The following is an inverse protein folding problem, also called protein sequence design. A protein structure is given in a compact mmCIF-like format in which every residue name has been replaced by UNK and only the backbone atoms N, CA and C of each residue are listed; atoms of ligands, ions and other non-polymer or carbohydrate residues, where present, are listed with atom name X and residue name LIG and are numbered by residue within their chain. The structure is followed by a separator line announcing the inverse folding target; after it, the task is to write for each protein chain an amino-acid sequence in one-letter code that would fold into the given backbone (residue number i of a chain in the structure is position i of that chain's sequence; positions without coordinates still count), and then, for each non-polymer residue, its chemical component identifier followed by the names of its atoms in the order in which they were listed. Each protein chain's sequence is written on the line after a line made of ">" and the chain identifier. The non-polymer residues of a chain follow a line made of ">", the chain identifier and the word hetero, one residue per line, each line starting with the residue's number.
data_IF_290791035070
#
_entry.id   IF_290791035070
#
_cell.length_a   1.000
_cell.length_b   1.000
_cell.length_c   1.000
_cell.angle_alpha   90.00
_cell.angle_beta   90.00
_cell.angle_gamma   90.00
#
_symmetry.space_group_name_H-M   'P 1'
#
loop_
_entity.id
_entity.type
_entity.pdbx_description
1 polymer ?
#
# COMPACT_ATOMS: atom_id res chain seq x y z
N UNK A 1 24.51 -14.28 88.38
CA UNK A 1 24.95 -14.30 86.98
C UNK A 1 24.26 -15.09 86.01
N UNK A 2 23.11 -14.47 85.59
CA UNK A 2 22.07 -15.65 84.62
C UNK A 2 21.28 -14.54 83.85
N UNK A 3 21.68 -15.16 82.45
CA UNK A 3 20.33 -14.41 81.79
C UNK A 3 20.50 -13.21 80.79
N UNK A 4 21.88 -13.24 80.21
CA UNK A 4 22.23 -12.24 78.96
C UNK A 4 22.29 -12.29 77.43
N UNK A 5 21.95 -13.45 77.42
CA UNK A 5 22.48 -14.83 75.80
C UNK A 5 21.13 -14.68 75.26
N UNK A 6 20.05 -14.45 75.50
CA UNK A 6 19.11 -14.89 74.88
C UNK A 6 17.83 -13.78 74.18
N UNK A 7 18.66 -12.53 74.58
CA UNK A 7 17.68 -11.16 73.78
C UNK A 7 18.43 -11.19 72.44
N UNK A 8 19.34 -11.53 72.06
CA UNK A 8 20.68 -11.05 71.03
C UNK A 8 19.98 -11.57 69.71
N UNK A 9 19.48 -12.84 70.07
CA UNK A 9 19.19 -14.32 68.98
C UNK A 9 17.96 -13.83 68.49
N UNK A 10 16.79 -13.19 68.89
CA UNK A 10 15.69 -12.81 68.39
C UNK A 10 15.79 -11.38 67.44
N UNK A 11 16.21 -10.60 67.73
CA UNK A 11 17.01 -9.30 67.21
C UNK A 11 17.28 -9.63 65.76
N UNK A 12 18.04 -10.51 65.49
CA UNK A 12 18.28 -11.30 64.30
C UNK A 12 17.54 -12.19 63.59
N UNK A 13 16.43 -12.84 63.51
CA UNK A 13 15.57 -13.09 62.85
C UNK A 13 14.11 -12.12 62.53
N UNK A 14 14.28 -11.44 63.05
CA UNK A 14 12.87 -10.37 62.61
C UNK A 14 13.58 -9.03 61.47
N UNK A 15 15.04 -8.90 61.43
CA UNK A 15 15.46 -8.36 60.46
C UNK A 15 15.48 -9.26 58.91
N UNK A 16 15.83 -10.59 59.19
CA UNK A 16 15.75 -11.23 57.93
C UNK A 16 14.52 -11.63 57.23
N UNK A 17 12.96 -11.29 58.10
CA UNK A 17 11.90 -11.58 57.18
C UNK A 17 11.03 -10.16 56.91
N UNK A 18 11.63 -9.24 56.56
CA UNK A 18 10.73 -7.42 56.62
C UNK A 18 11.47 -7.25 55.15
N UNK A 19 12.55 -7.99 54.12
CA UNK A 19 13.26 -7.79 53.08
C UNK A 19 12.40 -8.91 51.68
N UNK A 20 11.41 -9.60 51.82
CA UNK A 20 10.67 -10.01 50.75
C UNK A 20 9.23 -9.16 50.68
N UNK A 21 8.76 -8.41 50.49
CA UNK A 21 7.57 -7.61 49.51
C UNK A 21 7.91 -6.78 48.81
N UNK A 22 9.36 -6.23 48.10
CA UNK A 22 8.55 -4.85 46.97
C UNK A 22 9.24 -5.64 46.12
N UNK A 23 8.58 -6.70 45.31
CA UNK A 23 8.58 -6.61 43.74
C UNK A 23 7.83 -5.72 43.21
N UNK A 24 8.36 -4.62 42.74
CA UNK A 24 7.84 -4.07 41.76
C UNK A 24 6.52 -5.04 40.53
N UNK A 25 5.51 -4.38 40.85
CA UNK A 25 4.95 -4.79 39.73
C UNK A 25 5.23 -4.14 38.42
N UNK A 26 5.83 -5.32 37.72
CA UNK A 26 6.00 -4.85 36.14
C UNK A 26 4.43 -4.35 35.92
N UNK A 27 4.30 -2.91 35.45
CA UNK A 27 2.87 -2.90 34.42
C UNK A 27 3.52 -2.91 33.15
N UNK A 28 2.82 -4.18 33.04
CA UNK A 28 2.32 -5.09 31.92
C UNK A 28 1.33 -3.83 31.49
N UNK A 29 2.03 -2.77 30.47
CA UNK A 29 1.21 -2.25 29.98
C UNK A 29 0.11 -3.25 28.64
N UNK A 30 -0.86 -3.99 28.71
CA UNK A 30 -1.45 -4.06 28.07
C UNK A 30 -1.84 -3.06 27.01
N UNK A 31 -1.03 -2.84 25.91
CA UNK A 31 -1.41 -2.00 24.76
C UNK A 31 -2.81 -2.23 24.53
N UNK A 32 -4.10 -2.02 25.46
CA UNK A 32 -5.21 -1.89 24.61
C UNK A 32 -5.70 -2.02 22.97
N UNK A 33 -5.38 -3.52 22.49
CA UNK A 33 -6.05 -3.27 20.93
C UNK A 33 -7.39 -2.45 21.17
N UNK A 34 -7.34 -1.46 20.59
CA UNK A 34 -8.57 -1.00 20.33
C UNK A 34 -9.70 -2.00 19.72
N UNK A 35 -10.83 -2.19 20.26
CA UNK A 35 -11.83 -3.19 19.47
C UNK A 35 -11.68 -2.29 17.95
N UNK A 36 -11.83 -3.37 17.44
CA UNK A 36 -12.13 -3.05 15.96
C UNK A 36 -13.40 -2.67 16.03
N UNK A 37 -13.38 -1.50 15.29
CA UNK A 37 -14.63 -0.85 15.35
C UNK A 37 -15.44 -1.54 13.68
N UNK A 38 -16.58 -2.01 14.20
CA UNK A 38 -17.13 -3.10 12.64
C UNK A 38 -17.45 -1.83 11.71
N UNK A 39 -17.37 -0.62 11.54
CA UNK A 39 -17.20 -0.03 10.62
C UNK A 39 -16.55 0.72 9.24
N UNK A 40 -14.79 0.25 9.90
CA UNK A 40 -13.61 0.33 9.06
C UNK A 40 -13.33 -0.78 8.26
N UNK A 41 -13.16 -1.26 7.17
CA UNK A 41 -12.14 -2.03 6.23
C UNK A 41 -10.80 -1.50 6.68
N UNK A 42 -10.42 -2.72 6.89
CA UNK A 42 -8.95 -2.50 7.08
C UNK A 42 -8.06 -2.76 5.67
N UNK A 43 -7.52 -2.22 5.56
CA UNK A 43 -6.81 -2.11 3.96
C UNK A 43 -5.21 -2.43 3.87
N UNK A 44 -4.62 -3.63 3.00
CA UNK A 44 -3.29 -3.46 2.93
C UNK A 44 -3.04 -3.07 1.79
N UNK A 45 -2.06 -2.51 1.32
CA UNK A 45 -1.22 -1.50 0.34
C UNK A 45 -0.06 -2.15 -0.05
N UNK A 46 -0.10 -3.27 -0.93
CA UNK A 46 1.26 -3.76 -1.27
C UNK A 46 2.10 -3.22 -2.19
N UNK A 47 3.61 -3.06 -1.90
CA UNK A 47 4.34 -2.38 -2.81
C UNK A 47 4.05 -2.30 -4.06
N UNK A 48 3.62 -1.55 -5.08
CA UNK A 48 3.10 -1.20 -6.53
C UNK A 48 4.41 -1.81 -7.20
N UNK A 49 4.58 -2.49 -8.15
CA UNK A 49 5.33 -2.98 -9.07
C UNK A 49 5.06 -2.99 -10.20
N UNK A 50 6.51 -2.88 -11.27
CA UNK A 50 6.50 -3.10 -12.91
C UNK A 50 6.56 -4.17 -13.71
N UNK A 51 5.59 -3.88 -14.11
CA UNK A 51 5.39 -4.65 -15.21
C UNK A 51 6.12 -4.67 -16.57
N UNK A 52 7.59 -5.77 -17.14
CA UNK A 52 8.34 -5.71 -18.18
C UNK A 52 7.67 -6.48 -19.00
N UNK A 53 7.97 -6.56 -20.15
CA UNK A 53 7.71 -7.55 -21.40
C UNK A 53 9.17 -8.57 -21.18
N UNK A 54 9.13 -9.68 -21.16
CA UNK A 54 10.15 -10.45 -21.40
C UNK A 54 10.75 -10.37 -22.89
N UNK A 55 10.44 -10.00 -23.52
CA UNK A 55 10.92 -9.91 -25.13
C UNK A 55 10.49 -8.31 -25.51
N UNK A 56 10.32 -7.83 -26.84
CA UNK A 56 10.36 -7.01 -27.40
C UNK A 56 8.97 -6.28 -27.82
N UNK A 57 8.01 -7.36 -26.87
CA UNK A 57 6.85 -6.37 -27.13
C UNK A 57 5.77 -5.45 -26.47
N UNK A 58 5.39 -4.46 -27.50
CA UNK A 58 4.49 -3.96 -27.05
C UNK A 58 3.24 -3.52 -25.73
N UNK A 59 2.88 -4.75 -25.37
CA UNK A 59 1.86 -5.24 -24.60
C UNK A 59 2.53 -6.09 -23.60
N UNK A 60 1.84 -6.10 -22.21
CA UNK A 60 2.31 -7.36 -21.11
C UNK A 60 0.50 -7.49 -20.93
N UNK A 61 0.59 -8.73 -19.73
CA UNK A 61 -0.26 -9.21 -19.41
C UNK A 61 -0.19 -8.87 -17.95
N UNK A 62 -1.72 -8.20 -17.64
CA UNK A 62 -1.93 -8.13 -15.69
C UNK A 62 -1.79 -9.61 -15.33
N UNK A 63 -0.36 -9.76 -14.30
CA UNK A 63 -0.63 -10.92 -13.57
C UNK A 63 -1.56 -11.79 -12.61
N UNK A 64 -2.75 -10.40 -12.31
CA UNK A 64 -4.11 -10.49 -11.54
C UNK A 64 -4.93 -11.19 -12.50
N UNK A 65 -5.17 -10.19 -13.46
CA UNK A 65 -6.77 -10.39 -14.29
C UNK A 65 -6.31 -11.09 -15.28
N UNK A 66 -4.99 -11.15 -15.90
CA UNK A 66 -4.64 -11.58 -17.32
C UNK A 66 -4.87 -10.68 -18.54
N UNK A 67 -5.57 -9.26 -18.02
CA UNK A 67 -5.97 -7.53 -18.96
C UNK A 67 -4.72 -8.21 -19.76
N UNK A 68 -5.02 -7.18 -21.14
CA UNK A 68 -3.27 -6.89 -22.03
C UNK A 68 -3.60 -5.60 -21.80
N UNK A 69 -2.55 -4.91 -21.22
CA UNK A 69 -1.97 -3.79 -21.65
C UNK A 69 -0.94 -3.17 -22.20
N UNK A 70 -1.02 -1.67 -22.83
CA UNK A 70 0.11 -1.38 -23.12
C UNK A 70 1.83 -0.95 -22.63
N UNK A 71 2.59 -1.92 -22.97
CA UNK A 71 4.03 -1.63 -22.24
C UNK A 71 4.29 -0.25 -22.75
N UNK A 72 5.46 0.07 -22.20
CA UNK A 72 6.90 0.84 -22.99
C UNK A 72 7.67 1.29 -21.60
N UNK A 73 8.41 2.64 -22.09
CA UNK A 73 9.09 2.82 -21.61
C UNK A 73 8.74 3.21 -19.72
N UNK A 74 9.53 2.82 -18.27
CA UNK A 74 9.31 2.96 -17.39
C UNK A 74 10.70 3.36 -16.17
N UNK A 75 10.36 4.81 -16.41
CA UNK A 75 11.38 5.41 -15.30
C UNK A 75 11.27 5.08 -14.01
N UNK A 76 12.90 4.88 -13.27
CA UNK A 76 13.31 4.03 -12.12
C UNK A 76 12.42 4.55 -11.27
N UNK A 77 11.64 3.95 -10.54
CA UNK A 77 10.82 4.39 -9.28
C UNK A 77 9.48 4.99 -9.49
N UNK A 78 9.06 4.90 -10.77
CA UNK A 78 7.88 4.88 -11.32
C UNK A 78 6.37 4.48 -10.04
N UNK A 79 7.24 3.09 -9.75
CA UNK A 79 6.12 2.32 -9.37
C UNK A 79 5.93 3.07 -7.84
N UNK A 80 6.75 3.89 -7.23
CA UNK A 80 6.74 4.55 -5.79
C UNK A 80 6.01 5.26 -6.03
N UNK A 81 6.17 6.08 -7.19
CA UNK A 81 5.77 7.82 -7.45
C UNK A 81 4.51 7.52 -7.69
N UNK A 82 3.35 6.61 -8.38
CA UNK A 82 2.20 5.99 -8.78
C UNK A 82 1.52 5.72 -7.03
N UNK A 83 2.04 4.81 -6.37
CA UNK A 83 1.78 4.17 -5.35
C UNK A 83 1.88 5.76 -4.40
N UNK A 84 3.03 6.45 -4.47
CA UNK A 84 2.37 7.53 -3.13
C UNK A 84 0.92 8.51 -3.82
N UNK A 85 0.99 8.91 -4.66
CA UNK A 85 -0.42 9.74 -5.40
C UNK A 85 -1.80 8.45 -5.17
N UNK A 86 -1.56 7.27 -5.19
CA UNK A 86 -2.09 6.60 -5.19
C UNK A 86 -3.00 6.95 -3.42
N UNK A 87 -2.12 6.56 -2.54
CA UNK A 87 -1.92 6.69 -1.28
C UNK A 87 -2.12 7.83 -0.68
N UNK A 88 -2.27 9.17 -1.35
CA UNK A 88 -2.47 10.38 -0.49
C UNK A 88 -3.99 10.32 -1.46
N UNK A 89 -4.74 9.74 -2.33
CA UNK A 89 -5.80 9.52 -2.64
C UNK A 89 -6.23 8.85 -1.67
N UNK A 90 -6.24 7.71 -1.24
CA UNK A 90 -6.60 6.31 -0.65
C UNK A 90 -7.34 7.18 0.68
N UNK A 91 -6.02 8.39 1.32
CA UNK A 91 -6.92 9.00 2.30
C UNK A 91 -7.82 9.63 2.69
N UNK A 92 -7.93 10.42 1.44
CA UNK A 92 -9.17 10.65 1.47
C UNK A 92 -10.51 9.89 1.73
N UNK A 93 -10.43 8.54 1.62
CA UNK A 93 -11.63 7.30 1.90
C UNK A 93 -11.82 7.28 3.67
N UNK A 94 -13.18 7.75 3.55
CA UNK A 94 -13.88 7.73 4.57
C UNK A 94 -14.19 5.68 5.04
N UNK A 95 -13.67 5.54 6.15
CA UNK A 95 -14.21 4.68 6.98
C UNK A 95 -12.54 3.29 6.35
N UNK A 96 -11.60 3.85 5.89
CA UNK A 96 -10.97 2.77 5.31
C UNK A 96 -9.75 3.14 6.85
N UNK A 97 -9.33 1.79 7.27
CA UNK A 97 -8.28 1.59 7.97
C UNK A 97 -6.56 1.23 7.74
N UNK A 98 -5.96 2.04 7.08
CA UNK A 98 -4.79 1.38 6.17
C UNK A 98 -3.94 1.21 7.16
N UNK A 99 -2.84 0.08 6.55
CA UNK A 99 -2.08 -0.51 7.44
C UNK A 99 -0.67 0.20 7.05
N UNK A 100 0.11 0.52 8.27
CA UNK A 100 1.38 0.51 7.99
C UNK A 100 2.12 0.84 6.50
N UNK A 101 2.35 1.04 5.67
CA UNK A 101 3.48 0.42 4.40
C UNK A 101 4.76 -0.24 4.60
N UNK A 102 5.40 -0.04 5.54
CA UNK A 102 7.00 -0.69 6.30
C UNK A 102 6.11 -1.87 6.41
N UNK A 103 4.98 -2.02 7.26
CA UNK A 103 4.53 -3.59 8.39
C UNK A 103 4.02 -4.57 7.09
N UNK A 104 3.28 -3.76 5.90
CA UNK A 104 3.06 -4.46 4.93
C UNK A 104 4.49 -5.22 3.53
N UNK A 105 5.23 -3.87 3.39
CA UNK A 105 6.23 -4.87 2.74
C UNK A 105 6.94 -5.30 3.27
N UNK A 106 7.14 -5.52 4.80
CA UNK A 106 8.06 -6.57 5.66
C UNK A 106 7.18 -8.15 5.36
N UNK A 107 6.24 -7.95 5.70
CA UNK A 107 5.44 -9.04 5.56
C UNK A 107 5.24 -9.94 3.88
N UNK A 108 5.07 -8.75 3.12
CA UNK A 108 5.04 -9.04 1.65
C UNK A 108 6.63 -9.92 1.32
N UNK A 109 7.47 -9.41 2.05
CA UNK A 109 8.88 -9.81 1.40
C UNK A 109 9.39 -11.24 2.33
N UNK A 110 8.52 -11.50 2.94
CA UNK A 110 8.89 -12.76 4.07
C UNK A 110 8.07 -13.42 3.05
N UNK A 111 6.81 -13.31 3.18
CA UNK A 111 6.10 -14.54 2.78
C UNK A 111 6.04 -15.14 1.28
N UNK A 112 6.63 -14.17 -0.23
CA UNK A 112 7.57 -14.27 -1.43
C UNK A 112 8.57 -15.10 -1.33
N UNK A 113 9.43 -14.95 -0.48
CA UNK A 113 10.66 -15.52 -0.38
C UNK A 113 10.30 -16.83 -0.48
N UNK A 114 9.17 -17.30 0.67
CA UNK A 114 9.34 -19.01 0.86
C UNK A 114 8.42 -19.43 -0.06
N UNK A 115 8.04 -18.71 -1.13
CA UNK A 115 6.15 -19.20 -2.04
C UNK A 115 6.69 -19.55 -3.55
N UNK A 116 7.95 -20.44 -3.48
CA UNK A 116 8.29 -20.47 -4.91
C UNK A 116 6.91 -21.79 -5.64
N UNK A 117 6.29 -22.30 -4.99
CA UNK A 117 4.92 -23.04 -5.87
C UNK A 117 3.47 -22.86 -5.31
N UNK A 118 3.59 -21.11 -4.94
CA UNK A 118 2.15 -20.75 -5.02
C UNK A 118 2.01 -19.68 -5.91
N UNK A 119 0.18 -19.39 -6.56
CA UNK A 119 0.13 -18.40 -7.39
C UNK A 119 0.10 -17.39 -6.30
N UNK A 120 0.49 -16.01 -7.30
CA UNK A 120 0.24 -14.97 -7.23
C UNK A 120 -0.75 -14.37 -6.09
N UNK A 121 -1.71 -14.67 -6.59
CA UNK A 121 -3.02 -14.33 -5.32
C UNK A 121 -3.09 -15.36 -4.36
N UNK A 122 -2.79 -16.48 -4.01
CA UNK A 122 -2.72 -17.53 -3.07
C UNK A 122 -1.57 -16.65 -2.05
N UNK A 123 -0.40 -15.65 -2.28
CA UNK A 123 0.92 -15.26 -1.84
C UNK A 123 0.07 -13.66 -1.01
N UNK A 124 -0.85 -13.21 -2.25
CA UNK A 124 -1.65 -12.14 -1.42
C UNK A 124 -2.16 -12.06 -0.29
N UNK A 125 -3.20 -13.42 -0.37
CA UNK A 125 -4.78 -13.52 0.12
C UNK A 125 -4.04 -14.13 1.73
N UNK A 126 -2.39 -14.62 1.46
CA UNK A 126 -1.60 -15.36 3.04
C UNK A 126 -0.85 -13.80 3.60
N UNK A 127 -0.79 -12.88 2.81
CA UNK A 127 -0.23 -11.71 3.15
C UNK A 127 -1.37 -10.86 3.91
N UNK A 128 -2.13 -11.38 3.31
CA UNK A 128 -3.67 -9.91 4.13
C UNK A 128 -3.96 -10.70 5.11
N UNK A 129 -4.16 -11.95 5.22
CA UNK A 129 -4.38 -13.28 6.65
C UNK A 129 -3.71 -12.62 7.31
N UNK A 130 -2.36 -12.45 7.28
CA UNK A 130 -1.25 -12.27 8.28
C UNK A 130 -1.65 -10.83 8.82
N UNK A 131 -1.74 -10.10 8.26
CA UNK A 131 -1.84 -8.41 8.57
C UNK A 131 -3.16 -8.22 8.90
N UNK A 132 -4.02 -9.00 8.99
CA UNK A 132 -5.21 -8.96 9.50
C UNK A 132 -6.61 -8.04 8.61
N UNK A 133 -5.79 -8.34 7.16
CA UNK A 133 -5.98 -7.15 6.39
C UNK A 133 -7.79 -7.37 5.87
N UNK A 134 -9.15 -6.95 5.60
CA UNK A 134 -10.05 -7.31 4.82
C UNK A 134 -10.14 -7.17 3.41
N UNK A 135 -9.01 -5.91 2.80
CA UNK A 135 -8.88 -5.91 1.56
C UNK A 135 -7.62 -5.22 1.25
N UNK A 136 -6.92 -6.17 -0.04
CA UNK A 136 -5.57 -5.91 -0.71
C UNK A 136 -5.49 -4.97 -1.28
N UNK A 137 -5.17 -4.30 -1.45
CA UNK A 137 -4.49 -3.31 -2.79
C UNK A 137 -3.23 -3.26 -3.37
N UNK A 138 -3.35 -4.19 -4.79
CA UNK A 138 -1.90 -4.00 -5.75
C UNK A 138 -2.27 -3.38 -7.06
N UNK A 139 -0.94 -2.85 -7.13
CA UNK A 139 -1.13 -1.89 -8.29
C UNK A 139 0.38 -1.89 -9.09
N UNK A 140 -0.48 -2.24 -10.50
CA UNK A 140 1.08 -2.41 -11.55
C UNK A 140 1.29 -1.29 -12.09
N UNK A 141 2.03 -0.97 -12.93
CA UNK A 141 2.47 -0.07 -13.68
C UNK A 141 3.28 -0.50 -14.72
N UNK A 142 2.63 0.19 -16.16
CA UNK A 142 3.09 -0.68 -17.01
C UNK A 142 3.75 0.19 -18.12
N UNK A 143 3.44 1.75 -17.88
CA UNK A 143 4.52 2.80 -18.48
C UNK A 143 4.54 3.68 -17.82
N UNK A 144 5.35 4.51 -17.74
CA UNK A 144 5.53 5.57 -17.40
C UNK A 144 6.87 6.60 -17.88
N UNK A 145 6.46 7.22 -18.99
CA UNK A 145 7.51 7.78 -19.54
C UNK A 145 6.98 9.54 -19.32
N UNK A 146 8.89 10.31 -19.00
CA UNK A 146 8.59 11.53 -18.79
C UNK A 146 8.08 12.43 -19.86
N UNK A 147 7.85 13.39 -19.68
CA UNK A 147 7.68 14.24 -21.11
C UNK A 147 9.02 14.87 -21.35
N UNK A 148 9.58 15.16 -22.65
CA UNK A 148 10.47 15.84 -23.28
C UNK A 148 10.38 16.89 -23.83
N UNK A 149 10.87 18.07 -23.35
CA UNK A 149 10.32 19.55 -24.29
C UNK A 149 9.41 20.35 -22.99
N UNK A 150 9.21 21.61 -23.11
CA UNK A 150 8.69 22.56 -22.52
C UNK A 150 7.01 22.33 -21.92
N UNK A 151 6.58 22.86 -21.33
CA UNK A 151 5.38 23.18 -21.07
C UNK A 151 4.27 23.53 -22.12
N UNK A 152 4.83 23.64 -23.53
CA UNK A 152 4.16 24.60 -24.12
C UNK A 152 4.68 23.66 -25.79
N UNK A 153 5.85 23.45 -25.61
CA UNK A 153 6.55 22.49 -26.61
C UNK A 153 7.04 21.22 -25.87
N UNK A 154 6.45 20.05 -26.40
CA UNK A 154 7.20 19.07 -25.99
C UNK A 154 7.46 18.18 -27.58
N UNK A 155 8.29 17.19 -27.29
CA UNK A 155 9.12 17.02 -28.28
C UNK A 155 8.58 15.20 -27.69
N UNK A 156 8.49 14.75 -27.15
CA UNK A 156 7.63 13.69 -26.54
C UNK A 156 6.86 14.39 -25.61
N UNK A 157 5.27 13.46 -25.68
CA UNK A 157 4.77 14.02 -24.24
C UNK A 157 4.73 12.97 -23.22
N UNK A 158 4.35 13.24 -22.04
CA UNK A 158 4.02 12.05 -20.75
C UNK A 158 2.81 11.07 -21.01
N UNK A 159 3.47 9.77 -20.69
CA UNK A 159 2.75 8.77 -21.39
C UNK A 159 2.67 7.80 -20.07
N UNK A 160 1.59 7.55 -19.53
CA UNK A 160 1.42 6.70 -18.22
C UNK A 160 0.16 5.68 -18.50
N UNK A 161 1.03 4.61 -17.90
CA UNK A 161 -0.10 3.01 -17.78
C UNK A 161 -0.13 2.31 -16.82
N UNK A 162 -1.08 2.71 -16.45
CA UNK A 162 -1.22 1.52 -14.64
C UNK A 162 -2.58 0.97 -14.35
N UNK A 163 -2.34 -0.15 -13.77
CA UNK A 163 -3.70 -0.45 -13.14
C UNK A 163 -3.28 -1.13 -11.95
N UNK A 164 -5.00 -0.98 -10.88
CA UNK A 164 -4.80 -1.60 -9.34
C UNK A 164 -6.10 -2.22 -9.16
N UNK A 165 -5.86 -3.48 -8.49
CA UNK A 165 -6.88 -3.97 -7.53
C UNK A 165 -7.29 -3.61 -6.30
N UNK A 166 -8.27 -3.87 -6.24
CA UNK A 166 -8.78 -3.89 -4.76
C UNK A 166 -9.47 -5.59 -4.77
N UNK A 167 -8.67 -6.28 -3.52
CA UNK A 167 -8.89 -7.75 -4.03
C UNK A 167 -9.63 -8.48 -2.40
N UNK A 168 -10.78 -8.56 -2.40
CA UNK A 168 -11.08 -9.71 -0.71
C UNK A 168 -10.22 -10.52 -0.36
N UNK A 169 -9.59 -9.98 1.04
CA UNK A 169 -8.74 -11.57 1.54
C UNK A 169 -9.06 -12.77 1.95
N UNK A 170 -10.78 -12.55 2.18
CA UNK A 170 -11.28 -14.02 2.52
C UNK A 170 -11.81 -14.78 1.33
N UNK A 171 -11.98 -14.68 0.07
CA UNK A 171 -12.04 -15.19 -1.34
C UNK A 171 -11.80 -14.87 -2.59
N UNK A 172 -10.39 -13.91 -1.93
CA UNK A 172 -9.68 -13.42 -3.65
C UNK A 172 -10.70 -12.55 -4.60
N UNK A 173 -12.07 -12.48 -4.48
CA UNK A 173 -12.41 -11.91 -5.33
C UNK A 173 -12.56 -10.42 -5.83
N UNK A 174 -12.36 -9.81 -7.09
CA UNK A 174 -12.28 -8.27 -6.95
C UNK A 174 -13.24 -7.60 -6.20
N UNK A 175 -13.14 -6.39 -6.03
CA UNK A 175 -14.08 -5.89 -5.00
C UNK A 175 -14.09 -4.29 -6.03
N UNK A 176 -13.16 -3.90 -6.57
CA UNK A 176 -12.76 -3.11 -7.57
C UNK A 176 -11.29 -2.68 -7.92
N UNK A 177 -11.48 -2.46 -9.78
CA UNK A 177 -10.09 -2.39 -10.81
C UNK A 177 -10.39 -1.20 -11.17
N UNK A 178 -9.22 -0.02 -10.84
CA UNK A 178 -9.00 1.04 -11.69
C UNK A 178 -8.03 0.38 -12.82
N UNK A 179 -7.91 0.95 -13.85
CA UNK A 179 -6.92 1.38 -15.34
C UNK A 179 -7.24 2.61 -15.87
N UNK A 180 -6.01 2.82 -16.10
CA UNK A 180 -5.20 4.27 -16.56
C UNK A 180 -4.34 3.60 -17.93
N UNK A 181 -4.80 4.18 -18.74
CA UNK A 181 -3.69 3.62 -19.68
C UNK A 181 -3.88 5.38 -21.15
N UNK A 182 -2.95 6.28 -20.43
CA UNK A 182 -3.07 7.46 -21.13
C UNK A 182 -1.32 8.20 -22.01
N UNK A 183 -1.45 8.58 -22.45
CA UNK A 183 -0.31 9.37 -23.65
C UNK A 183 -0.98 10.69 -23.89
N UNK A 184 -0.70 11.67 -23.33
CA UNK A 184 -1.24 12.80 -23.67
C UNK A 184 -0.75 13.39 -24.91
N UNK A 185 -1.43 14.26 -25.52
CA UNK A 185 -2.18 14.15 -26.98
C UNK A 185 -2.24 15.90 -27.24
N UNK A 186 -1.67 15.91 -28.46
CA UNK A 186 -1.48 17.89 -28.48
C UNK A 186 -3.48 18.03 -29.16
N UNK A 187 -3.77 19.13 -29.00
CA UNK A 187 -5.35 19.37 -29.09
C UNK A 187 -5.61 19.08 -30.53
N UNK A 188 -4.20 19.37 -31.41
CA UNK A 188 -4.95 19.61 -32.91
C UNK A 188 -4.63 17.99 -33.18
N UNK A 189 -4.57 17.05 -32.38
CA UNK A 189 -3.85 15.42 -32.99
C UNK A 189 -5.34 14.91 -31.73
N UNK A 190 -6.07 15.33 -31.43
CA UNK A 190 -7.23 14.51 -30.86
C UNK A 190 -8.22 15.98 -30.11
N UNK A 191 -9.35 16.07 -30.79
CA UNK A 191 -10.34 17.38 -30.51
C UNK A 191 -11.27 16.57 -29.07
N UNK A 192 -11.28 15.04 -29.19
CA UNK A 192 -12.36 14.73 -27.74
C UNK A 192 -11.25 14.31 -26.55
N UNK A 193 -10.11 14.68 -26.70
CA UNK A 193 -9.09 14.31 -25.23
C UNK A 193 -9.03 15.84 -25.39
N UNK A 194 -9.24 17.09 -25.84
CA UNK A 194 -9.20 18.61 -25.16
C UNK A 194 -9.94 18.77 -23.60
N UNK A 195 -10.92 18.02 -22.99
CA UNK A 195 -11.02 18.35 -21.69
C UNK A 195 -9.95 17.73 -20.53
N UNK A 196 -9.49 16.74 -21.40
CA UNK A 196 -8.06 16.41 -20.41
C UNK A 196 -6.92 17.32 -20.55
N UNK A 197 -6.82 17.87 -21.33
CA UNK A 197 -5.91 18.91 -21.83
C UNK A 197 -5.76 20.47 -21.24
N UNK A 198 -7.44 20.61 -20.94
CA UNK A 198 -7.78 22.15 -20.59
C UNK A 198 -7.93 21.42 -18.81
N UNK A 199 -8.69 20.50 -18.45
CA UNK A 199 -7.79 20.06 -16.82
C UNK A 199 -6.28 20.21 -16.76
N UNK A 200 -5.87 20.30 -17.34
CA UNK A 200 -3.96 19.95 -17.15
C UNK A 200 -3.77 21.64 -17.44
N UNK A 201 -4.70 22.34 -17.79
CA UNK A 201 -4.35 23.88 -17.99
C UNK A 201 -3.59 24.47 -19.46
N UNK A 202 -4.06 23.52 -20.05
CA UNK A 202 -3.83 23.94 -21.66
C UNK A 202 -2.51 24.02 -21.84
N UNK A 203 -1.34 22.85 -20.81
CA UNK A 203 0.17 22.57 -21.09
C UNK A 203 0.45 21.41 -21.75
N UNK A 204 1.62 20.94 -21.79
CA UNK A 204 2.25 19.95 -21.45
C UNK A 204 2.41 19.20 -20.35
N UNK A 205 1.66 18.10 -19.71
CA UNK A 205 2.03 17.56 -18.07
C UNK A 205 3.43 17.11 -18.40
N UNK A 206 3.87 16.95 -17.10
CA UNK A 206 4.89 16.28 -16.65
C UNK A 206 4.33 14.40 -16.17
N UNK A 207 4.74 13.13 -16.51
CA UNK A 207 4.32 11.91 -16.17
C UNK A 207 3.69 12.09 -14.82
N UNK A 208 4.18 12.49 -13.52
CA UNK A 208 3.36 12.54 -12.60
C UNK A 208 2.02 13.24 -12.35
N UNK A 209 2.20 14.28 -12.86
CA UNK A 209 0.80 14.99 -13.06
C UNK A 209 -0.04 13.97 -14.03
N UNK A 210 0.27 13.56 -15.17
CA UNK A 210 -0.51 12.48 -15.91
C UNK A 210 -0.87 11.56 -15.07
N UNK A 211 -0.29 10.69 -13.63
CA UNK A 211 -0.52 9.93 -13.22
C UNK A 211 -1.73 9.98 -12.50
N UNK A 212 -1.09 11.81 -11.38
CA UNK A 212 -2.32 12.46 -10.51
C UNK A 212 -3.49 12.31 -11.07
N UNK A 213 -3.66 12.79 -12.78
CA UNK A 213 -4.88 12.91 -13.42
C UNK A 213 -6.00 11.54 -13.39
N UNK A 214 -4.65 10.82 -13.63
CA UNK A 214 -5.27 9.15 -13.58
C UNK A 214 -5.65 8.97 -12.50
N UNK A 215 -5.17 9.01 -11.45
CA UNK A 215 -5.65 8.43 -10.28
C UNK A 215 -7.21 8.87 -9.72
N UNK A 216 -6.70 10.05 -10.03
CA UNK A 216 -8.67 10.92 -9.55
C UNK A 216 -9.57 10.03 -10.50
N UNK A 217 -9.11 9.77 -11.94
CA UNK A 217 -10.07 9.39 -12.64
C UNK A 217 -10.53 8.21 -12.58
N UNK A 218 -9.39 7.38 -12.31
CA UNK A 218 -9.85 5.90 -11.86
C UNK A 218 -10.39 5.90 -10.27
N UNK A 219 -10.37 6.42 -9.46
CA UNK A 219 -10.91 6.68 -7.94
C UNK A 219 -12.74 7.04 -8.83
N UNK A 220 -12.82 7.94 -9.60
CA UNK A 220 -14.38 8.37 -9.61
C UNK A 220 -15.27 7.28 -10.02
N UNK A 221 -14.67 6.29 -10.22
CA UNK A 221 -15.41 4.64 -10.31
C UNK A 221 -15.78 4.34 -8.74
N UNK A 222 -14.86 4.40 -8.22
CA UNK A 222 -14.65 3.78 -6.81
C UNK A 222 -15.95 4.28 -5.54
N UNK A 223 -17.15 3.56 -5.38
CA UNK A 223 -17.89 3.92 -4.52
C UNK A 223 -17.95 3.38 -3.42
N UNK A 224 -16.75 3.53 -2.66
CA UNK A 224 -16.34 2.96 -1.45
C UNK A 224 -16.63 1.42 -0.87
N UNK A 225 -16.57 1.26 0.35
CA UNK A 225 -16.15 0.18 0.86
C UNK A 225 -17.90 -0.71 1.45
N UNK A 226 -19.08 0.13 0.85
CA UNK A 226 -20.39 0.20 1.48
C UNK A 226 -21.16 -1.54 0.69
N UNK A 227 -21.27 -2.33 1.14
CA UNK A 227 -21.84 -3.77 1.06
C UNK A 227 -22.81 -3.73 2.05
#
# INVERSE_FOLDING_TARGET
>A
MRNIFSIRRIYCVILFFGFIVFLPASLYAQEKTKPADKNHVRLAVLPFQTVIPEDESTTVRCPICGSVNSSGNIVKGAEQIVQEIFMDKLREVKDADIIPSERVAGVYQRISADSLKQTVLQIFQRVGRELHADVLVIGYVYRYRERVGYDYSAEHPASVGFEIHMISVKNGSTLWRGIFDKTQKSLMEDVFQASSFFKGGAKWLTARQLAKLGIDEVFSTFTGFEQ
#
